data_IF_179319545751
#
_entry.id   IF_179319545751
#
_cell.length_a   1.000
_cell.length_b   1.000
_cell.length_c   1.000
_cell.angle_alpha   90.00
_cell.angle_beta   90.00
_cell.angle_gamma   90.00
#
_symmetry.space_group_name_H-M   'P 1'
#
loop_
_entity.id
_entity.type
_entity.pdbx_description
1 polymer ?
#
# COMPACT_ATOMS: atom_id res chain seq x y z
N UNK A 1 -1.34 10.58 17.37
CA UNK A 1 -0.86 9.81 15.73
C UNK A 1 0.61 9.67 16.11
N UNK A 2 1.18 8.49 16.74
CA UNK A 2 2.06 8.41 17.34
C UNK A 2 2.81 8.11 15.41
N UNK A 3 4.36 8.97 15.11
CA UNK A 3 5.03 8.77 14.58
C UNK A 3 6.68 8.45 15.28
N UNK A 4 7.06 7.54 14.14
CA UNK A 4 8.35 6.76 14.81
C UNK A 4 9.11 6.75 13.54
N UNK A 5 10.15 7.37 14.06
CA UNK A 5 11.34 7.03 12.92
C UNK A 5 12.48 6.23 13.07
N UNK A 6 13.82 6.21 12.36
CA UNK A 6 14.50 5.33 13.08
C UNK A 6 15.37 4.08 11.52
N UNK A 7 16.08 3.48 12.19
CA UNK A 7 17.06 3.06 11.51
C UNK A 7 17.13 1.03 12.05
N UNK A 8 17.34 0.42 10.70
CA UNK A 8 17.14 -1.17 11.14
C UNK A 8 18.48 -1.52 10.28
N UNK A 9 19.51 -2.70 10.01
CA UNK A 9 20.62 -3.39 9.84
C UNK A 9 19.98 -4.62 9.04
N UNK A 10 18.83 -5.04 8.97
CA UNK A 10 18.48 -6.28 8.41
C UNK A 10 16.63 -6.49 8.78
N UNK A 11 16.01 -7.30 7.53
CA UNK A 11 14.64 -7.89 7.75
C UNK A 11 14.00 -8.19 9.05
N UNK A 12 14.60 -9.17 9.30
CA UNK A 12 14.49 -9.10 10.88
C UNK A 12 14.75 -7.43 12.26
N UNK A 13 15.34 -6.90 12.29
CA UNK A 13 15.73 -5.97 12.63
C UNK A 13 14.32 -4.31 12.22
N UNK A 14 13.70 -4.64 11.08
CA UNK A 14 12.67 -3.78 10.42
C UNK A 14 11.46 -4.35 11.11
N UNK A 15 11.08 -6.04 11.09
CA UNK A 15 10.18 -6.80 11.34
C UNK A 15 10.09 -6.25 13.10
N UNK A 16 11.12 -6.14 13.87
CA UNK A 16 11.28 -6.11 15.50
C UNK A 16 10.63 -4.19 15.04
N UNK A 17 11.79 -3.65 14.66
CA UNK A 17 10.91 -2.56 15.22
C UNK A 17 9.79 -1.82 15.02
N UNK A 18 8.96 -2.83 13.61
CA UNK A 18 7.50 -2.72 13.62
C UNK A 18 6.36 -2.78 14.67
N UNK A 19 7.19 -4.01 14.91
CA UNK A 19 6.05 -5.33 15.90
C UNK A 19 5.99 -4.50 17.29
N UNK A 20 7.93 -3.88 17.84
CA UNK A 20 7.47 -3.31 18.92
C UNK A 20 6.86 -1.88 19.13
N UNK A 21 7.24 -1.02 17.98
CA UNK A 21 6.59 0.42 17.45
C UNK A 21 4.58 0.00 17.45
N UNK A 22 4.08 -1.01 17.27
CA UNK A 22 2.82 -1.17 17.48
C UNK A 22 2.79 -1.82 18.67
N UNK A 23 3.43 -2.82 19.22
CA UNK A 23 2.99 -3.24 20.57
C UNK A 23 2.78 -1.77 21.79
N UNK A 24 4.17 -1.24 21.55
CA UNK A 24 4.04 0.33 22.66
C UNK A 24 2.79 1.36 21.98
N UNK A 25 2.23 1.29 21.05
CA UNK A 25 0.94 2.15 20.71
C UNK A 25 -0.48 1.14 20.82
N UNK A 26 -0.50 0.10 21.77
CA UNK A 26 -1.63 -0.45 22.12
C UNK A 26 -2.26 -1.38 21.27
N UNK A 27 -1.37 -2.15 20.26
CA UNK A 27 -1.81 -3.24 19.59
C UNK A 27 -0.94 -4.54 20.41
N UNK A 28 -1.50 -5.50 20.28
CA UNK A 28 -1.48 -7.19 20.81
C UNK A 28 -0.82 -7.24 19.59
N UNK A 29 0.67 -8.44 20.16
CA UNK A 29 0.93 -9.74 19.34
C UNK A 29 0.70 -10.94 20.12
N UNK A 30 0.20 -11.69 18.99
CA UNK A 30 0.54 -12.79 19.51
C UNK A 30 0.65 -13.90 18.26
N UNK A 31 2.01 -15.01 18.45
CA UNK A 31 2.61 -15.72 17.74
C UNK A 31 2.91 -14.37 16.74
N UNK A 32 2.62 -14.58 15.70
CA UNK A 32 3.10 -13.42 14.36
C UNK A 32 2.28 -12.46 13.93
N UNK A 33 0.99 -12.83 14.74
CA UNK A 33 -0.52 -11.72 14.25
C UNK A 33 -0.38 -11.10 14.96
N UNK A 34 -0.26 -9.42 14.81
CA UNK A 34 -0.40 -8.22 15.29
C UNK A 34 -1.82 -7.76 14.80
N UNK A 35 -2.36 -7.60 16.16
CA UNK A 35 -3.76 -7.17 15.89
C UNK A 35 -4.51 -5.93 17.06
N UNK A 36 -5.33 -5.03 16.44
CA UNK A 36 -6.30 -4.03 17.25
C UNK A 36 -7.84 -3.87 16.73
N UNK A 37 -8.67 -4.20 17.94
CA UNK A 37 -10.38 -4.09 17.45
C UNK A 37 -10.16 -5.58 16.58
N UNK A 38 -10.43 -5.14 15.48
CA UNK A 38 -11.24 -6.37 14.28
C UNK A 38 -10.07 -6.38 13.18
N UNK A 39 -8.92 -5.24 13.16
CA UNK A 39 -7.58 -5.52 12.93
C UNK A 39 -6.61 -6.76 13.36
N UNK A 40 -6.45 -7.75 11.59
CA UNK A 40 -5.89 -8.91 12.15
C UNK A 40 -4.76 -9.03 11.01
N UNK A 41 -3.50 -8.82 11.17
CA UNK A 41 -2.24 -8.83 10.28
C UNK A 41 -1.25 -10.00 10.72
N UNK A 42 -1.14 -10.98 10.01
CA UNK A 42 0.12 -11.93 10.39
C UNK A 42 1.57 -11.26 9.53
N UNK A 43 2.63 -10.62 10.58
CA UNK A 43 3.78 -10.05 9.80
C UNK A 43 4.66 -10.90 9.78
N UNK A 44 5.09 -11.75 8.55
CA UNK A 44 6.14 -12.87 8.66
C UNK A 44 7.10 -12.60 7.85
N UNK A 45 8.39 -13.70 8.07
CA UNK A 45 9.74 -13.53 7.31
C UNK A 45 9.75 -14.61 6.33
N UNK A 46 8.81 -15.40 4.93
CA UNK A 46 8.95 -16.17 4.28
C UNK A 46 10.60 -17.02 4.12
N UNK A 47 10.11 -17.95 4.56
CA UNK A 47 11.20 -19.07 4.28
C UNK A 47 11.04 -20.02 3.52
N UNK A 48 11.81 -20.83 3.02
CA UNK A 48 11.61 -22.14 2.34
C UNK A 48 10.97 -21.40 0.28
N UNK A 49 11.45 -20.12 -0.07
CA UNK A 49 10.65 -20.04 -1.37
C UNK A 49 11.93 -19.73 -2.50
N UNK A 50 11.88 -20.22 -3.36
CA UNK A 50 13.00 -21.03 -4.79
C UNK A 50 12.86 -19.76 -5.28
N UNK A 51 13.14 -18.97 -4.80
CA UNK A 51 13.40 -16.97 -5.44
C UNK A 51 13.81 -16.51 -4.20
N UNK A 52 13.55 -16.50 -2.77
CA UNK A 52 13.59 -15.17 -1.90
C UNK A 52 13.58 -15.36 -0.83
N UNK A 53 14.24 -16.62 0.02
CA UNK A 53 14.11 -16.58 1.40
C UNK A 53 15.16 -15.64 2.44
N UNK A 54 14.39 -14.76 3.40
CA UNK A 54 14.79 -14.56 4.07
C UNK A 54 14.90 -12.98 3.72
N UNK A 55 14.72 -12.58 2.81
CA UNK A 55 14.72 -11.03 2.26
C UNK A 55 13.96 -9.94 2.00
N UNK A 56 12.72 -10.25 3.35
CA UNK A 56 11.36 -9.89 2.79
C UNK A 56 10.40 -10.20 3.88
N UNK A 57 9.56 -9.10 4.02
CA UNK A 57 8.83 -9.23 5.08
C UNK A 57 7.03 -9.16 4.40
N UNK A 58 6.50 -10.48 5.03
CA UNK A 58 5.31 -10.35 4.63
C UNK A 58 4.15 -10.26 5.10
N UNK A 59 3.19 -9.62 4.88
CA UNK A 59 2.17 -8.82 5.44
C UNK A 59 0.39 -9.30 5.06
N UNK A 60 0.03 -10.80 5.74
CA UNK A 60 -1.47 -11.36 5.56
C UNK A 60 -2.24 -10.98 6.45
N UNK A 61 -3.54 -10.70 5.70
CA UNK A 61 -4.97 -10.08 6.80
C UNK A 61 -5.40 -11.56 7.13
N UNK A 62 -6.32 -10.85 8.03
CA UNK A 62 -7.18 -12.55 8.17
C UNK A 62 -8.73 -11.69 9.38
N UNK A 63 -9.38 -12.31 9.16
CA UNK A 63 -10.54 -12.13 9.95
C UNK A 63 -11.26 -11.95 10.95
N UNK A 64 -10.33 -12.89 12.06
CA UNK A 64 -10.19 -13.20 13.18
C UNK A 64 -8.52 -13.93 13.62
N UNK A 65 -8.43 -13.81 14.93
CA UNK A 65 -6.90 -15.32 15.03
C UNK A 65 -7.46 -15.77 16.33
N UNK A 66 -7.16 -17.04 16.18
CA UNK A 66 -7.06 -18.18 17.40
C UNK A 66 -5.69 -18.53 17.72
N UNK A 67 -4.79 -18.44 18.94
CA UNK A 67 -3.78 -19.30 19.44
C UNK A 67 -2.41 -18.67 18.07
N UNK A 68 -2.56 -17.11 18.06
CA UNK A 68 -1.43 -16.80 17.16
C UNK A 68 -1.37 -17.19 15.89
N UNK A 69 -2.39 -17.99 15.09
CA UNK A 69 -2.38 -18.42 14.15
C UNK A 69 -4.03 -17.16 13.21
N UNK A 70 -4.06 -17.20 11.85
CA UNK A 70 -5.19 -16.14 11.36
C UNK A 70 -5.93 -17.22 10.87
N UNK A 71 -7.50 -16.81 11.67
CA UNK A 71 -8.77 -17.30 10.85
C UNK A 71 -9.01 -16.08 9.36
N UNK A 72 -9.47 -17.76 8.69
CA UNK A 72 -10.04 -16.54 7.48
C UNK A 72 -9.13 -15.81 6.73
N UNK A 73 -7.41 -16.03 6.70
CA UNK A 73 -6.24 -15.74 5.68
C UNK A 73 -6.93 -15.04 4.13
N UNK A 74 -6.23 -13.50 4.03
CA UNK A 74 -6.50 -13.08 2.59
C UNK A 74 -5.87 -13.94 1.72
N UNK A 75 -6.72 -14.05 0.50
CA UNK A 75 -5.99 -14.35 -0.83
C UNK A 75 -4.78 -14.28 -1.29
N UNK A 76 -4.07 -13.01 -0.68
CA UNK A 76 -2.56 -12.76 -0.98
C UNK A 76 -2.03 -11.99 0.70
N UNK A 77 -0.72 -12.06 0.71
CA UNK A 77 -0.06 -11.18 1.48
C UNK A 77 1.10 -10.35 0.87
N UNK A 78 0.09 -9.19 0.46
CA UNK A 78 1.48 -8.05 0.38
C UNK A 78 2.99 -7.74 0.94
N UNK A 79 4.11 -8.12 -0.09
CA UNK A 79 5.18 -7.55 0.66
C UNK A 79 5.94 -6.27 0.16
N UNK A 80 7.27 -5.92 1.37
CA UNK A 80 8.33 -5.56 1.41
C UNK A 80 9.62 -6.37 1.14
N UNK A 81 10.84 -5.76 0.67
CA UNK A 81 12.02 -6.45 0.29
C UNK A 81 12.14 -6.57 -1.38
N UNK A 82 13.07 -7.08 -1.24
CA UNK A 82 13.34 -8.11 -2.49
C UNK A 82 13.17 -7.33 -3.79
N UNK A 83 13.84 -6.30 -4.36
CA UNK A 83 13.94 -6.03 -5.43
C UNK A 83 15.32 -6.28 -6.41
N UNK A 84 15.33 -5.88 -7.48
CA UNK A 84 16.50 -6.39 -7.99
C UNK A 84 17.70 -5.19 -8.05
N UNK A 85 17.58 -3.96 -7.17
CA UNK A 85 18.27 -3.43 -6.33
C UNK A 85 18.59 -3.85 -5.22
N UNK A 86 19.91 -3.84 -4.76
CA UNK A 86 20.35 -4.42 -3.22
C UNK A 86 20.03 -3.16 -2.63
N UNK A 87 19.41 -3.61 -1.16
CA UNK A 87 19.28 -2.66 -0.09
C UNK A 87 20.28 -2.28 0.09
N UNK A 88 20.75 -0.91 0.77
CA UNK A 88 22.20 -0.63 1.39
C UNK A 88 21.81 -0.25 3.02
N UNK A 89 21.57 -1.27 3.48
CA UNK A 89 22.14 -0.80 5.14
C UNK A 89 22.66 -0.07 5.82
N UNK A 90 22.28 0.71 6.98
CA UNK A 90 21.23 0.61 7.44
C UNK A 90 20.36 1.60 6.77
N UNK A 91 18.72 0.65 6.63
CA UNK A 91 18.23 1.56 6.22
C UNK A 91 17.37 2.30 6.55
N UNK A 92 16.50 3.33 6.53
CA UNK A 92 15.81 4.23 7.19
C UNK A 92 14.16 3.65 7.21
N UNK A 93 13.49 4.19 7.87
CA UNK A 93 12.50 3.95 8.14
C UNK A 93 11.53 4.99 8.87
N UNK A 94 10.17 4.63 8.50
CA UNK A 94 8.93 6.00 8.91
C UNK A 94 7.67 5.14 9.62
N UNK A 95 7.27 5.11 10.52
CA UNK A 95 6.06 4.02 10.96
C UNK A 95 5.20 5.37 11.57
N UNK A 96 4.24 5.38 10.90
CA UNK A 96 2.82 6.13 11.01
C UNK A 96 2.00 4.94 11.74
N UNK A 97 1.15 5.52 12.94
CA UNK A 97 0.59 4.85 13.66
C UNK A 97 -1.10 5.65 14.19
N UNK A 98 -2.01 5.59 13.36
CA UNK A 98 -2.86 6.53 13.54
C UNK A 98 -4.00 5.70 14.10
N UNK A 99 -4.76 6.44 14.54
CA UNK A 99 -6.36 6.36 15.50
C UNK A 99 -7.58 7.27 14.92
N UNK A 100 -8.69 6.39 15.20
CA UNK A 100 -9.66 6.88 14.83
C UNK A 100 -10.30 7.51 13.63
N UNK A 101 -10.07 6.41 12.44
CA UNK A 101 -9.80 4.80 11.98
C UNK A 101 -8.44 4.57 12.79
N UNK A 102 -8.29 3.18 12.98
CA UNK A 102 -6.92 2.83 13.44
C UNK A 102 -5.70 1.72 11.82
N UNK A 103 -5.30 3.07 11.46
CA UNK A 103 -4.73 2.66 10.25
C UNK A 103 -3.07 2.90 10.44
N UNK A 104 -2.61 1.92 10.25
CA UNK A 104 -0.51 1.87 10.07
C UNK A 104 -0.58 2.24 8.26
N UNK A 105 0.97 2.88 8.59
CA UNK A 105 1.58 3.09 7.29
C UNK A 105 3.37 2.96 7.97
N UNK A 106 3.47 1.91 7.08
CA UNK A 106 5.19 2.33 6.91
C UNK A 106 6.04 1.73 6.13
N UNK A 107 7.13 3.03 6.02
CA UNK A 107 7.43 3.01 5.02
C UNK A 107 9.21 3.01 5.04
N UNK A 108 9.96 2.20 4.28
CA UNK A 108 11.38 1.88 4.19
C UNK A 108 11.72 2.58 2.94
N UNK A 109 13.16 3.29 3.19
CA UNK A 109 13.92 3.43 2.51
C UNK A 109 15.26 3.30 2.25
N UNK A 110 15.34 1.64 1.23
CA UNK A 110 16.36 0.98 0.90
C UNK A 110 16.88 1.46 0.04
N UNK A 111 17.19 2.52 -0.76
CA UNK A 111 18.25 3.18 -0.87
C UNK A 111 17.85 4.80 -1.15
N UNK A 112 18.78 5.49 -1.33
CA UNK A 112 18.30 7.05 -0.92
C UNK A 112 16.77 7.44 -1.82
N UNK A 113 16.99 7.30 -3.07
CA UNK A 113 15.80 7.84 -4.05
C UNK A 113 14.55 6.35 -4.88
N UNK A 114 14.40 5.46 -3.29
CA UNK A 114 13.70 4.43 -4.07
C UNK A 114 12.84 4.27 -2.06
N UNK A 115 11.83 4.06 -2.16
CA UNK A 115 10.49 3.91 -1.21
C UNK A 115 10.33 2.37 -1.28
N UNK A 116 10.07 1.82 -0.09
CA UNK A 116 8.89 1.05 -0.41
C UNK A 116 7.50 1.14 0.99
N UNK A 117 6.46 0.78 0.91
CA UNK A 117 5.77 0.78 1.68
C UNK A 117 5.17 -0.53 2.34
N UNK A 118 4.81 -0.48 3.45
CA UNK A 118 3.50 -1.76 4.27
C UNK A 118 2.51 -1.00 4.26
N UNK A 119 1.18 -1.05 4.65
CA UNK A 119 -0.10 -0.65 5.42
C UNK A 119 -1.41 -1.09 5.59
N UNK A 120 -1.58 -1.38 6.55
CA UNK A 120 -3.03 -2.20 6.79
C UNK A 120 -3.48 -1.39 7.85
N UNK A 121 -5.14 -1.45 8.04
CA UNK A 121 -6.16 -1.05 8.43
C UNK A 121 -7.83 -2.02 8.56
N UNK A 122 -8.53 -1.23 8.90
CA UNK A 122 -9.82 -1.29 8.46
C UNK A 122 -10.75 -0.57 7.42
N UNK A 123 -11.56 -0.73 7.25
CA UNK A 123 -12.51 -0.07 6.11
C UNK A 123 -13.61 1.11 6.83
N UNK A 124 -13.43 2.34 7.02
CA UNK A 124 -14.98 2.66 7.67
C UNK A 124 -15.98 2.65 6.69
N UNK A 125 -15.86 2.24 5.16
CA UNK A 125 -17.35 1.81 4.96
C UNK A 125 -18.34 1.16 5.35
N UNK A 126 -19.63 1.88 6.35
CA UNK A 126 -20.58 1.40 6.32
C UNK A 126 -21.39 0.22 5.42
N UNK A 127 -21.85 -0.78 6.05
CA UNK A 127 -22.51 -1.97 5.51
C UNK A 127 -21.83 -2.71 4.40
N UNK A 128 -20.72 -3.27 4.92
CA UNK A 128 -19.74 -4.18 4.24
C UNK A 128 -20.45 -5.24 4.82
N UNK A 129 -20.67 -6.73 4.34
CA UNK A 129 -20.63 -7.43 4.97
C UNK A 129 -19.74 -8.15 5.86
N UNK A 130 -17.98 -8.16 4.71
CA UNK A 130 -17.46 -8.52 5.56
C UNK A 130 -16.65 -7.58 6.43
N UNK A 131 -15.38 -7.57 6.98
CA UNK A 131 -14.95 -6.86 8.21
C UNK A 131 -14.73 -6.11 8.08
N UNK A 132 -14.13 -5.54 6.56
CA UNK A 132 -13.62 -4.08 5.90
C UNK A 132 -12.16 -3.69 5.73
N UNK A 133 -11.44 -5.45 6.42
CA UNK A 133 -10.10 -5.23 6.54
C UNK A 133 -9.19 -5.33 5.45
N UNK A 134 -7.91 -4.37 5.68
CA UNK A 134 -7.19 -4.50 4.02
C UNK A 134 -5.61 -4.34 4.58
N UNK A 135 -5.02 -4.79 3.66
CA UNK A 135 -3.34 -4.46 3.42
C UNK A 135 -3.20 -4.17 2.49
N UNK A 136 -1.89 -3.76 2.49
CA UNK A 136 -1.18 -3.14 1.05
C UNK A 136 0.32 -3.30 1.10
N UNK A 137 1.00 -3.35 0.23
CA UNK A 137 2.46 -3.26 0.17
C UNK A 137 2.90 -2.89 -1.05
N UNK A 138 3.99 -2.47 -1.49
CA UNK A 138 4.91 -2.54 -2.74
C UNK A 138 5.08 -2.88 -3.63
N UNK A 139 5.13 -4.81 -2.99
CA UNK A 139 4.88 -5.91 -3.86
C UNK A 139 4.08 -6.84 -3.53
N UNK A 140 3.47 -8.27 -4.52
CA UNK A 140 2.63 -8.87 -4.46
C UNK A 140 3.39 -10.33 -3.72
N UNK A 141 2.35 -11.19 -3.31
CA UNK A 141 2.75 -12.37 -2.68
C UNK A 141 3.41 -13.25 -3.44
N UNK A 142 3.64 -13.37 -4.54
CA UNK A 142 4.08 -14.44 -5.63
C UNK A 142 4.84 -14.05 -6.44
N UNK A 143 5.36 -12.42 -6.57
CA UNK A 143 5.68 -11.86 -7.95
C UNK A 143 7.11 -11.98 -8.10
N UNK A 144 7.52 -13.25 -9.19
CA UNK A 144 8.85 -13.45 -9.76
C UNK A 144 9.42 -12.02 -10.81
N UNK A 145 9.99 -11.42 -9.64
CA UNK A 145 10.94 -10.20 -10.32
C UNK A 145 11.22 -9.58 -11.91
N UNK A 146 9.95 -8.67 -12.44
CA UNK A 146 11.02 -7.62 -12.88
C UNK A 146 11.37 -6.90 -12.15
N UNK A 147 12.64 -5.97 -12.63
CA UNK A 147 13.16 -4.75 -12.24
C UNK A 147 11.94 -3.40 -12.46
N UNK A 148 10.63 -3.78 -13.20
CA UNK A 148 10.24 -3.37 -14.53
C UNK A 148 9.29 -3.21 -14.11
N UNK A 149 7.82 -2.22 -13.92
CA UNK A 149 6.92 -2.13 -13.91
C UNK A 149 5.84 -1.05 -14.38
N UNK A 150 4.27 -1.25 -14.96
CA UNK A 150 3.60 -0.28 -15.19
C UNK A 150 3.11 0.32 -14.12
N UNK A 151 2.90 1.97 -14.65
CA UNK A 151 2.06 3.09 -13.94
C UNK A 151 1.57 3.99 -14.91
N UNK A 152 0.00 4.28 -14.17
CA UNK A 152 -0.32 5.44 -15.10
C UNK A 152 -1.30 6.10 -14.17
N UNK A 153 -1.62 7.33 -14.59
CA UNK A 153 -2.83 7.68 -13.96
C UNK A 153 -4.11 6.87 -13.55
N UNK A 154 -4.49 6.28 -14.30
CA UNK A 154 -5.64 5.30 -14.33
C UNK A 154 -5.53 3.89 -13.87
N UNK A 155 -3.97 3.42 -13.10
CA UNK A 155 -3.96 2.33 -12.48
C UNK A 155 -2.29 2.10 -13.19
N UNK A 156 -1.94 0.71 -12.43
CA UNK A 156 -0.76 0.44 -12.99
C UNK A 156 -1.01 -1.33 -12.93
N UNK A 157 0.62 -1.89 -12.74
CA UNK A 157 0.87 -3.47 -12.98
C UNK A 157 1.61 -3.64 -14.23
N UNK A 158 1.37 -4.62 -14.23
CA UNK A 158 2.16 -5.57 -16.02
C UNK A 158 0.57 -6.33 -17.10
N UNK A 159 0.88 -5.49 -18.24
CA UNK A 159 -0.29 -6.53 -19.01
C UNK A 159 0.27 -7.84 -19.84
N UNK A 160 1.43 -7.90 -19.34
CA UNK A 160 2.26 -9.25 -20.37
C UNK A 160 1.80 -10.57 -19.39
N UNK A 161 0.91 -11.36 -20.51
CA UNK A 161 0.54 -12.67 -20.05
C UNK A 161 2.20 -13.80 -19.20
N UNK A 162 2.02 -13.65 -18.33
CA UNK A 162 2.78 -14.72 -17.55
C UNK A 162 4.47 -13.56 -16.98
N UNK A 163 4.02 -11.89 -17.01
CA UNK A 163 4.44 -11.14 -15.96
C UNK A 163 4.28 -11.00 -14.73
N UNK A 164 4.46 -11.02 -13.92
CA UNK A 164 4.11 -11.23 -12.04
C UNK A 164 5.06 -9.99 -11.09
N UNK A 165 4.22 -8.55 -11.86
CA UNK A 165 4.39 -7.54 -10.79
C UNK A 165 3.01 -6.80 -10.85
N UNK A 166 2.82 -6.75 -9.53
CA UNK A 166 1.13 -6.13 -9.24
C UNK A 166 2.14 -4.60 -8.84
N UNK A 167 1.01 -3.48 -9.52
CA UNK A 167 1.57 -1.54 -9.27
C UNK A 167 2.24 -1.46 -7.85
N UNK A 168 3.05 -0.54 -7.63
CA UNK A 168 3.86 -0.18 -6.55
C UNK A 168 3.01 0.95 -6.21
N UNK A 169 1.84 0.51 -6.23
CA UNK A 169 1.04 1.52 -5.43
C UNK A 169 -0.30 1.50 -4.85
N UNK A 170 -0.67 1.36 -3.98
CA UNK A 170 -2.00 0.70 -2.90
C UNK A 170 -3.04 1.02 -3.44
N UNK A 171 -3.99 -0.17 -3.72
CA UNK A 171 -5.64 -0.01 -4.57
C UNK A 171 -5.47 0.54 -6.04
N UNK A 172 -4.32 0.27 -6.62
CA UNK A 172 -4.41 0.67 -7.98
C UNK A 172 -4.21 0.15 -9.44
N UNK A 173 -4.38 -1.33 -9.20
CA UNK A 173 -4.74 -1.92 -10.16
C UNK A 173 -5.94 -2.33 -10.59
N UNK A 174 -6.38 -3.18 -11.99
CA UNK A 174 -6.97 -3.40 -12.63
C UNK A 174 -7.13 -4.23 -13.65
N UNK A 175 -7.51 -5.84 -13.40
CA UNK A 175 -7.37 -6.94 -14.26
C UNK A 175 -6.00 -7.67 -14.52
N UNK A 176 -5.83 -8.73 -15.10
CA UNK A 176 -6.51 -9.94 -14.91
C UNK A 176 -6.69 -11.15 -13.81
N UNK A 177 -5.37 -11.48 -13.63
CA UNK A 177 -4.40 -12.73 -12.97
C UNK A 177 -4.90 -12.87 -11.68
N UNK A 178 -5.39 -13.82 -11.08
CA UNK A 178 -5.73 -14.05 -9.72
C UNK A 178 -4.77 -14.41 -8.74
N UNK A 179 -3.28 -14.32 -8.91
CA UNK A 179 -2.44 -14.77 -7.50
C UNK A 179 -1.47 -13.69 -7.23
N UNK A 180 -1.78 -12.46 -8.00
CA UNK A 180 -0.31 -11.56 -7.12
C UNK A 180 -1.39 -10.30 -7.04
N UNK A 181 -1.25 -9.91 -5.82
CA UNK A 181 -2.05 -8.51 -5.70
C UNK A 181 -0.97 -8.37 -4.42
N UNK A 182 -0.71 -6.62 -4.49
CA UNK A 182 0.23 -6.01 -3.68
C UNK A 182 -0.54 -5.04 -2.64
N UNK A 183 -2.03 -5.54 -2.76
CA UNK A 183 -3.52 -5.24 -1.84
C UNK A 183 -4.29 -5.93 -2.21
N UNK A 184 -5.13 -6.04 -0.83
CA UNK A 184 -6.18 -7.13 -0.78
C UNK A 184 -7.40 -6.10 0.73
N UNK A 185 -8.62 -6.28 0.49
CA UNK A 185 -9.94 -5.68 1.28
C UNK A 185 -10.68 -7.30 1.31
N UNK A 186 -10.92 -7.04 2.82
CA UNK A 186 -12.42 -8.27 2.87
C UNK A 186 -13.49 -7.44 2.96
N UNK A 187 -14.22 -7.47 1.83
CA UNK A 187 -15.45 -6.79 1.41
C UNK A 187 -17.10 -7.11 1.84
N UNK A 188 -16.54 -8.45 1.30
CA UNK A 188 -17.85 -9.59 1.52
C UNK A 188 -19.08 -9.75 0.83
N UNK A 189 -18.79 -8.40 -0.48
CA UNK A 189 -20.03 -8.40 -1.24
C UNK A 189 -19.86 -9.87 -2.48
N UNK A 190 -20.96 -9.89 -2.59
CA UNK A 190 -21.42 -11.43 -4.16
C UNK A 190 -21.12 -12.55 -3.44
N UNK A 191 -20.73 -12.65 -2.26
CA UNK A 191 -20.50 -14.30 -1.10
C UNK A 191 -18.92 -14.14 -1.13
N UNK A 192 -18.04 -13.46 -2.18
CA UNK A 192 -16.84 -12.98 -1.86
C UNK A 192 -16.30 -12.72 -0.91
N UNK A 193 -15.58 -13.24 -0.14
CA UNK A 193 -14.75 -12.69 1.08
C UNK A 193 -13.98 -11.60 0.63
N UNK A 194 -12.71 -12.32 0.45
CA UNK A 194 -11.51 -11.04 0.26
C UNK A 194 -11.26 -10.57 -1.27
N UNK A 195 -11.62 -9.77 -1.75
CA UNK A 195 -11.12 -9.04 -3.01
C UNK A 195 -9.44 -8.41 -3.15
N UNK A 196 -9.37 -8.87 -4.12
CA UNK A 196 -8.38 -7.65 -4.40
C UNK A 196 -8.26 -6.85 -6.04
N UNK A 197 -6.54 -6.20 -6.39
CA UNK A 197 -6.40 -5.71 -6.89
C UNK A 197 -6.10 -6.19 -7.62
N UNK A 198 -6.03 -6.54 -9.41
CA UNK A 198 -5.17 -7.27 -9.82
C UNK A 198 -4.73 -6.06 -11.32
N UNK A 199 -3.76 -6.72 -11.94
CA UNK A 199 -2.65 -5.55 -13.07
C UNK A 199 -3.48 -4.63 -13.55
N UNK A 200 -2.92 -4.46 -15.50
CA UNK A 200 -3.23 -3.16 -15.85
C UNK A 200 -4.60 -2.83 -16.49
N UNK A 201 -5.72 -1.97 -16.67
CA UNK A 201 -7.54 -2.27 -17.06
C UNK A 201 -7.32 -0.31 -17.42
N UNK A 202 -8.12 -0.18 -18.24
CA UNK A 202 -8.09 0.96 -18.71
C UNK A 202 -10.15 1.50 -18.31
N UNK A 203 -10.48 0.67 -17.64
CA UNK A 203 -11.86 -0.05 -17.09
C UNK A 203 -12.06 -0.38 -15.93
N UNK A 204 -12.88 -0.48 -15.13
CA UNK A 204 -12.92 -0.43 -13.72
C UNK A 204 -12.89 -2.01 -13.50
N UNK A 205 -12.15 -3.11 -13.61
CA UNK A 205 -12.45 -4.40 -13.30
C UNK A 205 -12.00 -5.29 -12.09
N UNK A 206 -11.26 -4.59 -11.27
CA UNK A 206 -11.28 -5.11 -10.11
C UNK A 206 -10.63 -4.05 -8.90
N UNK A 207 -10.55 -4.16 -7.90
CA UNK A 207 -10.34 -3.34 -6.65
C UNK A 207 -9.42 -2.08 -6.93
N UNK A 208 -9.86 -1.07 -7.26
CA UNK A 208 -8.72 0.26 -7.57
C UNK A 208 -9.63 1.81 -7.12
N UNK A 209 -8.79 2.46 -6.63
CA UNK A 209 -9.08 3.73 -6.16
C UNK A 209 -8.46 5.19 -7.07
N UNK A 210 -7.84 4.52 -8.12
CA UNK A 210 -7.05 5.03 -8.94
C UNK A 210 -7.86 6.07 -10.07
N UNK A 211 -8.66 5.11 -10.85
CA UNK A 211 -9.39 5.46 -11.88
C UNK A 211 -10.56 6.17 -11.45
N UNK A 212 -11.16 6.48 -10.52
CA UNK A 212 -12.21 7.62 -10.16
C UNK A 212 -11.77 8.78 -9.77
N UNK A 213 -10.16 9.11 -9.47
CA UNK A 213 -9.52 10.36 -9.21
C UNK A 213 -8.73 10.35 -10.50
N UNK A 214 -8.54 10.03 -11.34
CA UNK A 214 -7.99 10.20 -12.11
C UNK A 214 -7.56 11.30 -13.25
N UNK A 215 -8.83 11.73 -13.56
CA UNK A 215 -9.13 13.13 -13.81
C UNK A 215 -9.16 14.74 -13.34
N UNK A 216 -8.88 14.06 -11.77
CA UNK A 216 -8.30 15.25 -10.59
C UNK A 216 -6.30 14.96 -10.97
N UNK A 217 -6.36 13.73 -10.85
CA UNK A 217 -4.70 13.67 -10.67
C UNK A 217 -3.95 13.99 -12.48
N UNK A 218 -4.67 14.00 -13.57
CA UNK A 218 -4.04 14.49 -14.53
C UNK A 218 -4.08 15.97 -14.83
N UNK A 219 -4.81 16.77 -13.64
CA UNK A 219 -5.35 17.89 -13.64
C UNK A 219 -4.20 18.19 -12.60
N UNK A 220 -3.36 18.00 -11.83
CA UNK A 220 -2.81 18.14 -10.41
C UNK A 220 -1.22 18.32 -10.95
N UNK A 221 -0.39 19.07 -10.36
CA UNK A 221 -0.75 20.07 -10.08
C UNK A 221 -1.32 20.92 -10.66
N UNK A 222 -2.35 22.23 -9.67
CA UNK A 222 -3.02 23.05 -10.89
C UNK A 222 -1.73 23.79 -11.51
N UNK A 223 -1.88 24.14 -12.82
CA UNK A 223 -1.35 25.24 -13.85
C UNK A 223 -1.52 26.66 -13.46
N UNK A 224 -1.94 27.24 -12.37
CA UNK A 224 -1.87 28.44 -11.40
C UNK A 224 -1.43 29.01 -10.87
N UNK A 225 -0.92 27.43 -9.77
CA UNK A 225 -0.41 28.04 -8.79
C UNK A 225 0.76 26.96 -8.26
N UNK A 226 0.69 25.43 -8.84
CA UNK A 226 2.21 24.78 -9.07
C UNK A 226 1.15 23.98 -7.30
N UNK A 227 0.10 23.98 -7.20
CA UNK A 227 -0.28 22.95 -5.83
C UNK A 227 -0.93 22.15 -6.31
N UNK A 228 -0.47 20.57 -5.60
CA UNK A 228 -1.44 19.57 -5.68
C UNK A 228 -2.16 19.05 -4.80
N UNK A 229 -3.72 18.64 -5.31
CA UNK A 229 -4.53 18.38 -4.33
C UNK A 229 -4.49 17.23 -3.71
N UNK A 230 -4.30 17.12 -2.38
CA UNK A 230 -4.87 15.80 -1.86
C UNK A 230 -6.30 15.09 -1.96
N UNK A 231 -6.04 14.06 -2.68
CA UNK A 231 -7.75 13.16 -2.93
C UNK A 231 -7.69 12.26 -2.28
N UNK A 232 -8.82 11.86 -1.92
CA UNK A 232 -9.51 10.81 -1.16
C UNK A 232 -8.75 9.25 -1.95
N UNK A 233 -8.36 8.19 -0.82
CA UNK A 233 -8.26 6.86 -1.26
C UNK A 233 -9.48 6.25 -1.04
N UNK A 234 -10.46 6.14 -1.87
CA UNK A 234 -11.49 5.12 -2.12
C UNK A 234 -11.25 3.78 -3.08
N UNK A 235 -11.26 2.73 -2.21
CA UNK A 235 -10.91 1.86 -3.64
C UNK A 235 -12.52 1.58 -3.60
N UNK A 236 -13.18 1.63 -4.79
CA UNK A 236 -14.00 0.88 -5.96
C UNK A 236 -13.98 -0.78 -6.23
N UNK A 237 -15.48 -1.53 -6.42
CA UNK A 237 -15.19 -2.67 -6.92
C UNK A 237 -16.85 -2.78 -7.82
N UNK A 238 -15.95 -3.10 -9.34
CA UNK A 238 -17.49 -3.28 -10.10
C UNK A 238 -18.24 -4.36 -9.41
N UNK A 239 -19.28 -4.55 -9.82
CA UNK A 239 -20.67 -5.16 -9.37
C UNK A 239 -20.93 -5.65 -10.61
N UNK A 240 -22.34 -6.61 -10.67
CA UNK A 240 -23.08 -7.34 -11.59
C UNK A 240 -23.68 -5.87 -12.04
N UNK A 241 -24.15 -6.46 -12.89
CA UNK A 241 -24.43 -5.04 -14.65
C UNK A 241 -23.97 -3.85 -14.60
N UNK A 242 -22.77 -4.15 -14.37
CA UNK A 242 -21.44 -2.84 -14.51
C UNK A 242 -22.01 -1.51 -13.52
N UNK A 243 -22.05 -1.65 -12.74
CA UNK A 243 -22.39 -1.32 -10.93
C UNK A 243 -20.99 -1.01 -10.27
N UNK A 244 -20.92 -0.25 -9.32
CA UNK A 244 -19.35 -0.13 -8.81
C UNK A 244 -20.39 0.33 -7.32
N UNK A 245 -19.43 -0.50 -6.35
CA UNK A 245 -19.65 -0.15 -5.25
C UNK A 245 -18.04 0.59 -4.31
N UNK A 246 -18.04 1.36 -3.57
CA UNK A 246 -17.13 2.30 -2.79
C UNK A 246 -16.87 0.82 -1.75
N UNK A 247 -15.65 0.26 -1.65
CA UNK A 247 -15.25 -0.75 -0.20
C UNK A 247 -14.31 -0.33 0.30
N UNK A 248 -13.09 0.80 0.18
CA UNK A 248 -12.67 1.29 1.04
C UNK A 248 -12.59 2.62 1.27
N UNK A 249 -12.57 3.21 2.17
CA UNK A 249 -12.34 4.61 2.38
C UNK A 249 -10.78 5.06 3.32
N UNK A 250 -9.68 5.59 2.97
CA UNK A 250 -8.81 5.76 4.19
C UNK A 250 -8.61 7.12 4.33
N UNK A 251 -9.00 6.88 6.10
CA UNK A 251 -9.21 8.44 6.42
C UNK A 251 -8.22 9.10 6.59
N UNK A 252 -6.30 9.01 6.52
CA UNK A 252 -5.72 9.57 6.53
C UNK A 252 -4.30 9.26 5.65
N UNK A 253 -4.42 8.59 4.91
CA UNK A 253 -3.78 8.65 3.86
C UNK A 253 -4.50 9.79 2.40
N UNK A 254 -3.65 10.50 1.42
CA UNK A 254 -4.23 10.97 0.20
C UNK A 254 -3.18 10.54 -1.25
N UNK A 255 -4.16 10.31 -2.25
CA UNK A 255 -3.29 10.79 -3.23
C UNK A 255 -2.79 11.68 -3.37
N UNK A 256 -1.62 11.77 -4.70
CA UNK A 256 -1.46 13.41 -4.82
C UNK A 256 -0.07 13.18 -6.00
N UNK A 257 -0.08 14.53 -6.49
CA UNK A 257 1.04 14.69 -7.94
C UNK A 257 2.19 15.42 -6.73
N UNK A 258 3.08 14.82 -6.65
CA UNK A 258 4.68 14.90 -6.21
C UNK A 258 5.53 16.05 -6.73
N UNK A 259 4.82 15.97 -7.91
CA UNK A 259 5.38 17.13 -8.91
C UNK A 259 6.39 18.17 -8.39
N UNK A 260 6.17 19.00 -7.36
CA UNK A 260 6.69 20.60 -6.77
C UNK A 260 7.26 19.81 -5.20
N UNK A 261 7.03 18.30 -4.80
CA UNK A 261 6.85 18.21 -3.39
C UNK A 261 8.40 17.07 -3.21
N UNK A 262 9.35 17.92 -2.79
CA UNK A 262 10.26 16.64 -2.19
C UNK A 262 9.79 15.67 -1.58
N UNK A 263 10.34 13.98 -1.52
CA UNK A 263 9.98 13.02 -0.76
C UNK A 263 10.08 13.31 0.36
N UNK A 264 9.43 13.14 1.91
CA UNK A 264 9.33 13.27 3.20
C UNK A 264 9.11 15.01 3.21
N UNK A 265 8.60 15.54 2.49
CA UNK A 265 8.25 16.97 2.73
C UNK A 265 6.67 17.08 3.22
N UNK A 266 6.41 18.37 4.03
CA UNK A 266 5.42 18.30 5.09
C UNK A 266 4.86 19.36 4.08
N UNK A 267 3.29 18.70 4.15
CA UNK A 267 2.35 19.98 4.09
C UNK A 267 1.69 20.20 5.22
N UNK A 268 1.92 21.54 5.83
CA UNK A 268 1.12 22.28 6.43
C UNK A 268 -0.45 22.58 5.94
N UNK A 269 -1.63 21.92 6.77
CA UNK A 269 -2.88 22.07 6.44
C UNK A 269 -3.82 22.47 7.87
N UNK A 270 -3.28 22.95 8.54
CA UNK A 270 -3.57 23.47 10.05
C UNK A 270 -5.41 22.99 9.67
N UNK A 271 -5.59 22.13 11.09
CA UNK A 271 -4.98 22.03 12.22
C UNK A 271 -3.98 20.47 11.61
N UNK A 272 -3.78 19.97 10.27
CA UNK A 272 -3.20 18.18 9.68
C UNK A 272 -1.84 18.93 9.14
N UNK A 273 -0.64 18.16 9.68
CA UNK A 273 0.31 17.88 8.60
C UNK A 273 0.39 16.60 7.90
N UNK A 274 0.54 16.88 6.64
CA UNK A 274 0.91 15.75 6.11
C UNK A 274 2.02 15.32 5.77
N UNK A 275 2.89 14.34 5.45
CA UNK A 275 4.26 13.87 5.23
C UNK A 275 3.85 13.53 3.59
N UNK A 276 4.40 13.60 2.97
CA UNK A 276 4.51 13.14 1.65
C UNK A 276 5.83 12.02 0.78
N UNK A 277 5.29 10.71 -0.13
CA UNK A 277 6.16 9.78 -0.13
C UNK A 277 5.81 9.71 -1.42
N UNK A 278 7.19 9.77 -2.50
CA UNK A 278 6.91 8.94 -3.57
C UNK A 278 6.26 7.40 -3.44
N UNK A 279 5.59 7.29 -4.46
CA UNK A 279 5.01 5.25 -4.07
C UNK A 279 5.99 4.81 -3.96
N UNK A 280 7.07 4.78 -4.68
CA UNK A 280 8.79 4.49 -5.16
C UNK A 280 10.02 5.26 -4.92
N UNK A 281 10.08 5.61 -6.54
CA UNK A 281 11.14 6.58 -6.67
C UNK A 281 10.32 7.81 -7.66
N UNK A 282 10.49 9.20 -7.65
CA UNK A 282 10.19 10.31 -8.09
C UNK A 282 11.21 10.30 -9.26
N UNK A 283 10.59 10.67 -10.72
CA UNK A 283 11.09 11.21 -11.76
C UNK A 283 10.00 11.91 -12.38
N UNK A 284 10.74 13.02 -12.31
CA UNK A 284 9.58 14.22 -12.80
C UNK A 284 9.88 14.54 -14.64
N UNK A 285 10.94 14.03 -15.24
CA UNK A 285 10.81 13.73 -16.71
C UNK A 285 10.38 13.13 -17.40
N UNK A 286 9.77 11.82 -16.53
CA UNK A 286 8.73 10.47 -17.09
C UNK A 286 7.51 11.23 -15.81
N UNK A 287 6.99 11.88 -15.86
CA UNK A 287 6.13 12.58 -15.44
C UNK A 287 4.95 11.61 -14.74
N UNK A 288 4.51 10.81 -16.20
CA UNK A 288 2.91 9.91 -15.88
C UNK A 288 3.86 8.50 -15.41
N UNK A 289 4.76 8.54 -15.25
CA UNK A 289 5.47 6.89 -15.37
C UNK A 289 5.28 6.36 -16.48
N UNK A 290 4.92 4.99 -17.22
CA UNK A 290 4.70 4.38 -18.07
C UNK A 290 5.00 2.77 -17.70
N UNK A 291 5.16 2.08 -19.09
CA UNK A 291 4.91 0.76 -19.12
C UNK A 291 6.80 0.25 -18.99
N UNK A 292 6.53 -0.88 -18.18
CA UNK A 292 8.44 -1.03 -17.90
C UNK A 292 9.63 -0.40 -17.26
N UNK A 293 9.45 0.41 -16.44
CA UNK A 293 10.30 1.16 -15.87
C UNK A 293 10.35 0.83 -14.16
N UNK A 294 11.14 1.85 -13.80
CA UNK A 294 11.80 1.29 -12.15
C UNK A 294 11.14 2.27 -11.06
N UNK A 295 10.45 3.03 -11.45
CA UNK A 295 10.07 4.72 -11.01
C UNK A 295 8.92 4.66 -11.15
N UNK A 296 7.99 5.66 -10.32
CA UNK A 296 6.21 5.73 -10.48
C UNK A 296 6.12 7.30 -11.06
N UNK A 297 7.08 7.95 -11.86
CA UNK A 297 6.83 9.61 -11.91
C UNK A 297 6.47 10.22 -10.60
N UNK A 298 5.71 11.28 -11.26
CA UNK A 298 5.13 11.55 -9.94
C UNK A 298 4.03 11.40 -8.94
N UNK A 299 3.55 10.12 -9.11
CA UNK A 299 2.54 9.81 -8.16
C UNK A 299 3.17 9.59 -7.13
N UNK A 300 2.05 10.07 -5.91
CA UNK A 300 2.23 9.44 -4.59
C UNK A 300 1.43 9.35 -3.78
N UNK A 301 1.32 9.58 -2.47
CA UNK A 301 0.73 10.00 -1.42
C UNK A 301 1.16 10.32 -0.27
N UNK A 302 0.18 11.51 0.58
CA UNK A 302 0.87 12.10 1.90
C UNK A 302 -0.34 11.43 2.83
N UNK A 303 0.25 11.31 4.02
CA UNK A 303 -0.11 10.77 5.29
C UNK A 303 0.01 11.80 6.40
N UNK A 304 -1.05 11.60 6.95
CA UNK A 304 -1.87 12.52 8.21
C UNK A 304 -0.73 12.25 9.30
N UNK A 305 -0.54 13.29 10.01
CA UNK A 305 0.63 12.82 11.06
C UNK A 305 -0.36 14.12 11.84
N UNK A 306 0.32 14.12 13.61
CA UNK A 306 0.27 15.08 14.36
C UNK A 306 1.45 16.65 14.09
N UNK A 307 2.71 16.23 13.60
CA UNK A 307 3.84 17.08 12.95
C UNK A 307 4.78 16.77 13.93
N UNK A 308 6.24 17.36 13.97
CA UNK A 308 7.29 17.31 14.37
C UNK A 308 7.06 18.18 16.09
#
# INVERSE_FOLDING_TARGET
MPFITGSANSIPELRTALLNGLVANGWTLDGNVIYKGDVFVEVTIPTGEAYGENRMLRFLGGTSQAAGALSGPAISGPRVGFTATSWAWPVAYNLHILTDPDEIYFFIRPVTNDYQFAAFAQSNVAGLPGTGNWVTATYADLGRKGSLNGISSIGGGTSDVGSWDAPWAPFWGGGIIASEHNTVLHDGLDDDGWTAGSGFSTVMSSLNAAQTIAPLLDRSPSNWNGEAVLLPIQPFLLRPSNKVSMVGDLAHARFLRIDNYAPEEIIDLNPDFWMVYPFRSKNTTERDGGGGITHTGTFGWAIRYDGP
#
